data_IF_323699474111
#
_entry.id   IF_323699474111
#
_cell.length_a   1.000
_cell.length_b   1.000
_cell.length_c   1.000
_cell.angle_alpha   90.00
_cell.angle_beta   90.00
_cell.angle_gamma   90.00
#
_symmetry.space_group_name_H-M   'P 1'
#
loop_
_entity.id
_entity.type
_entity.pdbx_description
1 polymer ?
#
# COMPACT_ATOMS: atom_id res chain seq x y z
N UNK A 1 -26.01 -2.43 9.60
CA UNK A 1 -25.44 -1.59 10.80
C UNK A 1 -24.04 -0.93 9.99
N UNK A 2 -23.87 0.38 9.84
CA UNK A 2 -22.57 1.24 9.41
C UNK A 2 -21.59 0.79 10.24
N UNK A 3 -20.00 -0.16 9.77
CA UNK A 3 -18.77 -0.47 10.27
C UNK A 3 -18.58 1.25 10.80
N UNK A 4 -18.02 1.24 12.12
CA UNK A 4 -17.57 2.56 12.78
C UNK A 4 -16.32 2.27 12.89
N UNK A 5 -15.87 1.60 12.27
CA UNK A 5 -13.92 1.57 11.67
C UNK A 5 -13.68 2.04 10.40
N UNK A 6 -12.41 2.21 10.25
CA UNK A 6 -11.79 2.41 8.76
C UNK A 6 -12.18 1.32 7.78
N UNK A 7 -12.27 1.32 6.79
CA UNK A 7 -12.15 0.68 5.10
C UNK A 7 -10.52 -0.27 5.08
N UNK A 8 -11.41 -1.74 5.70
CA UNK A 8 -9.90 -2.57 5.67
C UNK A 8 -9.48 -3.52 3.88
N UNK A 9 -8.75 -3.37 3.78
CA UNK A 9 -8.17 -3.80 2.22
C UNK A 9 -7.15 -5.07 2.64
N UNK A 10 -7.11 -6.05 2.14
CA UNK A 10 -6.44 -7.48 1.96
C UNK A 10 -5.05 -6.79 0.86
N UNK A 11 -3.86 -6.17 1.57
CA UNK A 11 -2.80 -5.75 0.74
C UNK A 11 -2.17 -7.04 -0.36
N UNK A 12 -2.05 -6.77 -1.45
CA UNK A 12 -1.74 -7.43 -2.53
C UNK A 12 -0.48 -7.96 -1.91
N UNK A 13 0.87 -7.62 -1.13
CA UNK A 13 1.88 -7.85 -0.58
C UNK A 13 1.70 -9.33 0.22
N UNK A 14 0.56 -9.52 1.05
CA UNK A 14 0.07 -10.53 1.80
C UNK A 14 0.47 -11.51 0.91
N UNK A 15 -0.11 -11.82 -0.39
CA UNK A 15 -0.37 -12.91 -0.95
C UNK A 15 0.68 -13.44 -2.28
N UNK A 16 2.56 -12.72 -1.96
CA UNK A 16 3.09 -12.81 -3.04
C UNK A 16 3.50 -14.14 -3.75
N UNK A 17 2.69 -15.01 -3.04
CA UNK A 17 2.74 -16.69 -3.66
C UNK A 17 1.71 -17.18 -4.52
N UNK A 18 0.86 -16.67 -4.55
CA UNK A 18 -0.30 -16.28 -5.41
C UNK A 18 -0.86 -15.77 -6.42
N UNK A 19 -1.74 -15.74 -7.51
CA UNK A 19 -1.87 -15.27 -8.42
C UNK A 19 -2.74 -13.72 -7.71
N UNK A 20 -3.20 -12.88 -9.08
CA UNK A 20 -4.02 -11.83 -8.22
C UNK A 20 -5.72 -12.60 -8.35
N UNK A 21 -5.93 -13.30 -9.08
CA UNK A 21 -7.02 -13.87 -9.02
C UNK A 21 -7.27 -14.61 -7.92
N UNK A 22 -6.45 -15.57 -7.34
CA UNK A 22 -6.41 -16.21 -6.27
C UNK A 22 -6.71 -15.21 -4.70
N UNK A 23 -5.70 -14.14 -5.27
CA UNK A 23 -6.04 -13.36 -4.35
C UNK A 23 -7.48 -12.47 -3.59
N UNK A 24 -8.01 -12.13 -5.08
CA UNK A 24 -9.59 -11.44 -4.96
C UNK A 24 -10.65 -12.37 -4.42
N UNK A 25 -10.59 -13.87 -4.92
CA UNK A 25 -10.78 -14.83 -3.97
C UNK A 25 -10.99 -14.76 -2.50
N UNK A 26 -9.40 -15.07 -2.59
CA UNK A 26 -9.41 -15.70 -0.96
C UNK A 26 -9.96 -14.08 0.07
N UNK A 27 -9.79 -12.72 -0.49
CA UNK A 27 -10.38 -12.02 -0.10
C UNK A 27 -11.93 -11.42 0.57
N UNK A 28 -12.84 -11.72 -0.94
CA UNK A 28 -13.66 -12.33 -0.82
C UNK A 28 -14.41 -13.33 0.41
N UNK A 29 -13.77 -14.93 0.29
CA UNK A 29 -14.26 -16.02 0.60
C UNK A 29 -13.88 -15.82 2.00
N UNK A 30 -12.98 -14.83 2.71
CA UNK A 30 -12.80 -14.54 4.13
C UNK A 30 -12.79 -13.17 4.89
N UNK A 31 -13.96 -12.69 4.10
CA UNK A 31 -14.98 -11.39 4.21
C UNK A 31 -14.37 -9.99 4.17
N UNK A 32 -13.42 -9.66 3.71
CA UNK A 32 -12.27 -8.59 3.58
C UNK A 32 -13.47 -7.20 2.70
N UNK A 33 -13.63 -6.58 3.03
CA UNK A 33 -14.59 -5.50 2.60
C UNK A 33 -13.94 -4.67 1.09
N UNK A 34 -12.39 -4.90 1.13
CA UNK A 34 -11.08 -3.86 0.20
C UNK A 34 -10.44 -5.28 -0.30
N UNK A 35 -9.71 -5.42 -1.58
CA UNK A 35 -8.15 -5.84 -1.80
C UNK A 35 -7.59 -4.82 -2.63
N UNK A 36 -6.15 -4.85 -2.67
CA UNK A 36 -5.22 -4.45 -3.38
C UNK A 36 -5.04 -5.53 -4.52
N UNK A 37 -4.81 -4.69 -5.21
CA UNK A 37 -4.32 -6.21 -6.88
C UNK A 37 -2.86 -5.67 -6.82
N UNK A 38 -1.93 -6.89 -7.61
CA UNK A 38 -0.78 -7.06 -7.64
C UNK A 38 -0.81 -7.14 -9.35
N UNK A 39 0.24 -5.91 -9.58
CA UNK A 39 0.24 -5.86 -11.05
C UNK A 39 1.62 -6.00 -11.31
N UNK A 40 1.86 -7.29 -12.86
CA UNK A 40 2.85 -7.85 -13.35
C UNK A 40 2.94 -7.79 -14.52
N UNK A 41 3.63 -6.33 -15.60
CA UNK A 41 3.70 -5.98 -16.47
C UNK A 41 4.08 -7.29 -17.42
N UNK A 42 4.89 -8.58 -17.06
CA UNK A 42 5.48 -9.11 -17.78
C UNK A 42 4.60 -10.52 -18.11
N UNK A 43 3.41 -11.06 -16.78
CA UNK A 43 2.37 -11.94 -17.10
C UNK A 43 1.01 -10.78 -17.10
N UNK A 44 0.78 -9.65 -17.28
CA UNK A 44 -0.71 -8.84 -17.04
C UNK A 44 -1.28 -8.98 -18.27
N UNK A 45 -2.61 -9.31 -19.34
CA UNK A 45 -3.03 -9.13 -20.13
C UNK A 45 -4.62 -8.33 -19.83
N UNK A 46 -4.85 -7.96 -21.46
CA UNK A 46 -6.52 -7.60 -21.60
C UNK A 46 -7.35 -8.30 -20.43
N UNK A 47 -7.53 -9.61 -21.27
CA UNK A 47 -7.95 -10.63 -20.39
C UNK A 47 -7.78 -10.75 -18.76
N UNK A 48 -6.86 -10.97 -18.55
CA UNK A 48 -6.69 -10.74 -16.71
C UNK A 48 -7.32 -9.60 -16.42
N UNK A 49 -7.22 -8.24 -16.98
CA UNK A 49 -8.08 -7.05 -16.54
C UNK A 49 -9.61 -7.09 -15.97
N UNK A 50 -9.87 -7.89 -17.43
CA UNK A 50 -11.56 -8.22 -17.54
C UNK A 50 -12.04 -9.16 -16.28
N UNK A 51 -11.11 -10.17 -16.14
CA UNK A 51 -11.34 -11.34 -15.44
C UNK A 51 -11.19 -10.54 -13.95
N UNK A 52 -10.59 -9.79 -13.56
CA UNK A 52 -9.75 -8.83 -12.27
C UNK A 52 -11.46 -7.88 -11.93
N UNK A 53 -11.68 -7.38 -13.32
CA UNK A 53 -12.54 -6.11 -12.82
C UNK A 53 -13.94 -7.24 -12.56
N UNK A 54 -14.52 -8.18 -13.31
CA UNK A 54 -15.72 -9.03 -13.23
C UNK A 54 -15.60 -9.50 -11.85
N UNK A 55 -14.64 -10.52 -10.95
CA UNK A 55 -14.42 -10.95 -9.77
C UNK A 55 -14.41 -10.16 -9.07
N UNK A 56 -14.19 -9.03 -9.03
CA UNK A 56 -14.05 -7.76 -7.61
C UNK A 56 -15.51 -7.16 -7.81
N UNK A 57 -16.39 -7.35 -9.13
CA UNK A 57 -17.69 -6.58 -8.76
C UNK A 57 -18.07 -7.36 -8.51
N UNK A 58 -18.44 -8.97 -9.45
CA UNK A 58 -19.28 -9.77 -8.06
C UNK A 58 -19.07 -10.31 -6.69
N UNK A 59 -18.33 -10.02 -6.58
CA UNK A 59 -17.79 -10.39 -5.13
C UNK A 59 -18.02 -8.89 -4.24
N UNK A 60 -18.72 -7.88 -4.63
CA UNK A 60 -18.51 -6.85 -4.44
C UNK A 60 -17.77 -6.12 -3.70
N UNK A 61 -16.31 -6.49 -3.90
CA UNK A 61 -14.99 -5.80 -3.23
C UNK A 61 -15.10 -4.61 -3.96
N UNK A 62 -14.15 -3.63 -2.79
CA UNK A 62 -13.49 -2.64 -3.33
C UNK A 62 -12.06 -2.48 -3.92
N UNK A 63 -11.89 -2.57 -4.64
CA UNK A 63 -10.40 -2.23 -5.29
C UNK A 63 -9.96 -1.21 -4.73
N UNK A 64 -8.89 -0.82 -3.52
CA UNK A 64 -8.36 0.13 -3.06
C UNK A 64 -7.33 0.20 -3.76
N UNK A 65 -6.51 -0.33 -4.01
CA UNK A 65 -5.41 -0.03 -4.69
C UNK A 65 -4.65 -0.94 -5.95
N UNK A 66 -3.87 -0.77 -6.85
CA UNK A 66 -2.83 -1.23 -7.58
C UNK A 66 -1.36 -0.92 -7.55
N UNK A 67 -1.05 -1.80 -7.53
CA UNK A 67 0.11 -2.32 -7.19
C UNK A 67 1.58 -2.78 -7.67
N UNK A 68 2.76 -2.12 -8.15
CA UNK A 68 3.49 -1.34 -7.50
C UNK A 68 3.78 -0.36 -8.75
N UNK A 69 3.78 0.42 -9.05
CA UNK A 69 4.95 1.44 -10.07
C UNK A 69 6.26 1.74 -8.90
N UNK A 70 7.14 1.00 -9.91
CA UNK A 70 8.89 1.56 -9.32
C UNK A 70 9.36 2.61 -10.06
N UNK A 71 9.41 3.67 -9.83
CA UNK A 71 9.81 4.45 -10.53
C UNK A 71 11.40 4.40 -11.06
N UNK A 72 12.02 4.58 -11.91
CA UNK A 72 13.48 3.80 -12.33
C UNK A 72 14.41 5.48 -12.74
N UNK A 73 15.54 5.25 -12.82
CA UNK A 73 16.59 6.27 -13.78
C UNK A 73 15.93 6.19 -15.10
N UNK A 74 15.82 7.12 -16.08
CA UNK A 74 15.71 7.38 -17.36
C UNK A 74 14.43 7.63 -17.81
N UNK A 75 13.91 7.38 -19.30
CA UNK A 75 12.80 7.69 -19.48
C UNK A 75 11.62 7.19 -18.53
N UNK A 76 9.99 7.41 -18.91
CA UNK A 76 9.01 7.14 -19.11
C UNK A 76 8.64 5.60 -19.05
N UNK A 77 8.38 4.67 -17.96
CA UNK A 77 8.07 3.41 -18.46
C UNK A 77 6.84 3.32 -19.35
N UNK A 78 5.74 2.62 -19.99
CA UNK A 78 4.81 2.34 -21.21
C UNK A 78 4.35 1.65 -19.81
N UNK A 79 4.94 0.31 -19.14
CA UNK A 79 4.07 -0.55 -18.32
C UNK A 79 3.56 0.28 -16.94
N UNK A 80 4.22 1.73 -17.01
CA UNK A 80 3.65 2.74 -15.34
C UNK A 80 2.20 2.59 -16.14
N UNK A 81 2.33 3.44 -17.23
CA UNK A 81 1.14 4.31 -17.35
C UNK A 81 -0.68 2.66 -17.92
N UNK A 82 0.07 1.49 -18.32
CA UNK A 82 -0.78 0.71 -18.42
C UNK A 82 -1.09 -0.13 -16.86
N UNK A 83 -0.09 -0.21 -16.17
CA UNK A 83 -0.65 -0.40 -14.75
C UNK A 83 -1.90 0.43 -14.17
N UNK A 84 -1.91 1.87 -14.59
CA UNK A 84 -2.80 2.80 -14.03
C UNK A 84 -4.37 2.64 -15.03
N UNK A 85 -3.84 2.18 -16.61
CA UNK A 85 -5.17 1.63 -17.21
C UNK A 85 -5.73 0.84 -16.49
N UNK A 86 -5.11 -0.78 -16.43
CA UNK A 86 -5.14 -1.53 -15.61
C UNK A 86 -6.26 -1.63 -14.50
N UNK A 87 -5.56 -0.78 -13.43
CA UNK A 87 -5.88 -0.16 -12.40
C UNK A 87 -7.78 0.75 -12.60
N UNK A 88 -7.96 1.70 -13.23
CA UNK A 88 -9.08 2.66 -14.14
C UNK A 88 -10.18 1.03 -14.54
N UNK A 89 -9.66 0.27 -14.57
CA UNK A 89 -10.61 -0.52 -15.43
C UNK A 89 -11.43 -1.88 -14.82
N UNK A 90 -10.41 -1.92 -13.46
CA UNK A 90 -10.90 -2.81 -12.22
C UNK A 90 -11.44 -1.84 -11.12
N UNK A 91 -11.78 -0.89 -11.34
CA UNK A 91 -12.18 0.28 -10.31
C UNK A 91 -11.54 0.64 -9.36
N UNK A 92 -9.94 0.70 -9.30
CA UNK A 92 -8.82 0.60 -8.28
C UNK A 92 -8.65 2.28 -7.88
N UNK A 93 -9.27 2.64 -6.64
CA UNK A 93 -8.71 3.93 -6.33
C UNK A 93 -7.63 4.74 -5.92
N UNK A 94 -6.64 3.74 -6.11
CA UNK A 94 -5.29 4.33 -5.92
C UNK A 94 -4.43 2.99 -6.65
N UNK A 95 -2.95 4.01 -7.07
CA UNK A 95 -1.99 3.42 -7.53
C UNK A 95 -0.37 3.50 -6.76
N UNK A 96 -0.53 2.59 -6.01
CA UNK A 96 0.87 2.54 -5.42
C UNK A 96 2.14 2.96 -5.94
N UNK A 97 3.29 4.20 -5.63
CA UNK A 97 4.20 4.27 -6.34
C UNK A 97 5.46 4.18 -5.38
N UNK A 98 6.39 3.99 -5.66
CA UNK A 98 7.78 3.66 -5.00
C UNK A 98 9.15 4.06 -6.08
N UNK A 99 10.04 4.78 -5.92
CA UNK A 99 10.94 5.92 -6.77
C UNK A 99 12.28 5.45 -6.02
N UNK A 100 13.76 4.63 -6.86
CA UNK A 100 14.81 4.69 -6.67
C UNK A 100 15.42 5.29 -8.29
N UNK A 101 14.64 6.44 -8.79
CA UNK A 101 14.81 7.73 -9.13
C UNK A 101 15.66 8.82 -8.25
N UNK A 102 17.01 8.92 -8.77
CA UNK A 102 18.25 9.38 -7.99
C UNK A 102 17.57 11.31 -8.05
N UNK A 103 17.12 11.74 -8.69
CA UNK A 103 16.89 13.29 -9.07
C UNK A 103 15.33 13.44 -8.23
N UNK A 104 14.81 14.05 -7.08
CA UNK A 104 13.90 14.30 -6.85
C UNK A 104 13.11 14.93 -7.69
N UNK A 105 13.40 16.21 -8.13
CA UNK A 105 12.50 17.09 -9.49
C UNK A 105 12.00 15.86 -10.44
N UNK A 106 12.90 14.74 -10.64
CA UNK A 106 12.73 13.82 -12.04
C UNK A 106 11.48 13.24 -11.19
N UNK A 107 11.44 12.47 -9.88
CA UNK A 107 10.69 12.16 -9.39
C UNK A 107 9.00 12.77 -9.54
N UNK A 108 9.52 14.24 -9.03
CA UNK A 108 8.25 14.85 -9.07
C UNK A 108 7.79 15.21 -10.42
N UNK A 109 8.68 15.06 -11.44
CA UNK A 109 7.49 15.36 -12.94
C UNK A 109 7.13 13.62 -13.60
N UNK A 110 7.86 12.46 -12.92
CA UNK A 110 6.77 11.23 -13.51
C UNK A 110 5.69 11.65 -12.81
N UNK A 111 5.99 11.47 -11.08
CA UNK A 111 4.39 11.46 -10.62
C UNK A 111 3.55 12.56 -11.04
N UNK A 112 3.94 13.76 -11.98
CA UNK A 112 2.52 14.96 -12.25
C UNK A 112 2.06 13.92 -13.38
N UNK A 113 2.76 13.49 -14.71
CA UNK A 113 2.64 12.30 -15.31
C UNK A 113 1.29 11.45 -15.50
N UNK A 114 2.32 10.57 -14.08
CA UNK A 114 1.40 9.81 -13.84
C UNK A 114 0.01 10.05 -12.63
N UNK A 115 0.10 11.12 -12.33
CA UNK A 115 -1.58 11.91 -11.87
C UNK A 115 -2.14 12.39 -12.95
N UNK A 116 -2.10 13.22 -14.31
CA UNK A 116 -2.49 13.28 -15.32
C UNK A 116 -3.34 11.97 -16.14
N UNK A 117 -2.38 11.33 -16.16
CA UNK A 117 -3.08 10.41 -17.05
C UNK A 117 -4.38 9.19 -15.68
N UNK A 118 -3.99 9.37 -14.58
CA UNK A 118 -4.65 8.45 -13.72
C UNK A 118 -5.88 9.58 -13.24
N UNK A 119 -5.91 11.10 -13.74
CA UNK A 119 -6.99 11.89 -13.61
C UNK A 119 -8.70 11.67 -14.42
N UNK A 120 -8.43 11.32 -15.11
CA UNK A 120 -9.70 10.50 -15.99
C UNK A 120 -10.52 9.64 -15.46
N UNK A 121 -9.87 8.41 -14.61
CA UNK A 121 -10.72 7.56 -13.63
C UNK A 121 -10.92 7.63 -12.30
N UNK A 122 -10.27 8.91 -11.85
CA UNK A 122 -10.72 9.72 -10.85
C UNK A 122 -9.61 8.54 -9.61
N UNK A 123 -8.65 8.31 -10.08
CA UNK A 123 -7.37 7.40 -9.23
C UNK A 123 -6.71 8.23 -8.84
N UNK A 124 -6.14 7.87 -7.33
CA UNK A 124 -4.65 8.99 -6.74
C UNK A 124 -3.46 7.90 -6.99
N UNK A 125 -2.79 8.49 -7.32
CA UNK A 125 -1.21 7.94 -7.16
C UNK A 125 -0.54 8.27 -6.15
N UNK A 126 0.03 7.55 -5.59
CA UNK A 126 0.78 7.83 -3.77
C UNK A 126 1.82 7.39 -3.83
N UNK A 127 2.35 8.02 -3.38
CA UNK A 127 4.18 7.87 -3.19
C UNK A 127 4.26 7.49 -1.75
N UNK A 128 4.68 5.95 -1.92
CA UNK A 128 5.50 5.59 -0.76
C UNK A 128 7.01 5.70 -0.56
N UNK A 129 7.54 6.02 0.67
CA UNK A 129 8.86 6.63 1.05
C UNK A 129 9.78 5.39 1.75
N UNK A 130 10.49 4.95 1.87
CA UNK A 130 11.13 3.49 2.48
C UNK A 130 12.67 4.13 2.59
N UNK A 131 13.30 3.31 3.63
CA UNK A 131 14.81 3.26 3.76
C UNK A 131 15.50 2.73 2.76
N UNK A 132 14.77 1.95 1.95
CA UNK A 132 15.92 1.25 0.77
C UNK A 132 15.83 1.92 -0.64
N UNK A 133 14.48 2.47 -0.49
CA UNK A 133 14.28 4.04 -2.13
C UNK A 133 14.99 4.96 -1.85
N UNK A 134 14.98 5.78 -3.29
CA UNK A 134 15.73 7.00 -3.16
C UNK A 134 14.87 8.23 -2.04
N UNK A 135 13.41 7.69 -1.90
CA UNK A 135 12.66 8.88 -1.46
C UNK A 135 12.69 8.24 0.21
N UNK A 136 13.77 8.63 1.14
CA UNK A 136 14.24 7.67 1.98
C UNK A 136 13.80 7.72 3.31
N UNK A 137 11.93 9.00 3.32
CA UNK A 137 12.19 9.36 4.91
C UNK A 137 10.64 10.27 3.99
N UNK A 138 9.90 10.53 5.29
CA UNK A 138 8.79 11.11 5.21
C UNK A 138 8.68 12.69 4.66
N UNK A 139 10.09 13.89 4.95
CA UNK A 139 10.62 14.84 4.66
C UNK A 139 11.04 15.04 3.07
N UNK A 140 11.66 14.05 2.06
CA UNK A 140 11.83 14.21 0.72
C UNK A 140 10.48 13.78 0.47
N UNK A 141 9.76 12.64 0.97
CA UNK A 141 8.49 12.64 0.36
C UNK A 141 7.64 13.72 0.21
N UNK A 142 7.52 14.56 1.28
CA UNK A 142 6.51 15.76 1.41
C UNK A 142 7.27 16.77 0.42
N UNK A 143 8.65 16.87 0.17
CA UNK A 143 9.70 17.80 -0.70
C UNK A 143 9.23 17.53 -2.26
N UNK A 144 9.12 16.17 -2.36
CA UNK A 144 9.07 15.58 -4.15
C UNK A 144 7.02 15.92 -4.56
N UNK A 145 6.66 15.90 -3.33
CA UNK A 145 4.79 15.99 -3.32
C UNK A 145 4.92 17.72 -3.89
N UNK A 146 5.33 18.51 -2.73
CA UNK A 146 5.07 19.76 -3.09
C UNK A 146 6.30 20.61 -4.80
N UNK A 147 7.13 19.92 -4.87
CA UNK A 147 7.57 20.33 -6.48
C UNK A 147 7.00 19.52 -6.85
N UNK A 148 6.04 18.66 -7.24
CA UNK A 148 5.31 18.12 -8.40
C UNK A 148 4.20 19.13 -8.57
N UNK A 149 3.51 20.22 -7.91
CA UNK A 149 2.41 20.72 -7.86
C UNK A 149 1.46 20.49 -8.16
N UNK A 150 0.98 19.23 -8.04
CA UNK A 150 -0.23 18.64 -8.20
C UNK A 150 -0.82 18.32 -6.84
N UNK A 151 -2.01 18.67 -6.57
CA UNK A 151 -2.62 17.88 -5.05
C UNK A 151 -3.12 16.96 -5.70
N UNK A 152 -3.53 15.93 -7.08
CA UNK A 152 -3.88 14.73 -6.52
C UNK A 152 -2.74 13.66 -6.56
N UNK A 153 -1.80 13.59 -6.68
CA UNK A 153 -0.69 13.15 -5.70
C UNK A 153 -0.42 12.94 -4.34
N UNK A 154 -0.99 11.45 -3.82
CA UNK A 154 -1.17 11.32 -2.26
C UNK A 154 0.18 10.83 -1.74
N UNK A 155 -0.07 11.14 -0.52
CA UNK A 155 0.93 10.40 0.40
C UNK A 155 0.57 8.60 1.01
N UNK A 156 1.28 7.72 0.68
CA UNK A 156 1.16 6.43 1.40
C UNK A 156 2.02 6.54 2.33
N UNK A 157 1.26 6.39 3.84
CA UNK A 157 2.33 6.26 5.44
C UNK A 157 1.65 4.30 5.34
N UNK A 158 3.20 3.57 5.40
CA UNK A 158 3.79 2.76 6.11
C UNK A 158 3.77 3.14 7.62
N UNK A 159 3.81 2.43 8.51
CA UNK A 159 3.90 2.16 9.92
C UNK A 159 5.25 2.08 10.13
N UNK A 160 5.84 0.69 9.29
CA UNK A 160 7.40 0.29 9.36
C UNK A 160 7.95 0.82 8.61
N UNK A 161 7.77 1.49 7.34
CA UNK A 161 8.86 2.52 6.97
C UNK A 161 8.87 3.82 7.81
N UNK A 162 7.52 4.64 8.24
CA UNK A 162 7.64 5.94 8.67
C UNK A 162 8.76 5.40 9.61
N UNK A 163 8.71 4.49 10.90
CA UNK A 163 9.37 4.14 11.95
C UNK A 163 10.71 4.07 11.54
N UNK A 164 10.80 3.17 10.92
CA UNK A 164 12.25 2.69 10.09
C UNK A 164 13.12 4.08 9.03
N UNK A 165 12.82 4.94 8.54
CA UNK A 165 13.12 6.58 8.52
C UNK A 165 13.03 7.13 9.64
N UNK A 166 12.86 7.06 10.46
CA UNK A 166 12.73 7.79 11.94
C UNK A 166 11.91 8.54 12.39
N UNK A 167 10.66 8.98 10.96
CA UNK A 167 9.68 9.35 11.46
C UNK A 167 9.13 9.02 12.75
N UNK A 168 7.64 9.87 12.92
CA UNK A 168 6.97 8.81 14.12
C UNK A 168 5.72 10.41 13.83
N UNK A 169 4.13 9.14 14.54
CA UNK A 169 3.40 9.78 14.30
C UNK A 169 3.35 11.19 14.55
N UNK A 170 3.89 11.74 15.49
CA UNK A 170 3.48 13.30 15.72
C UNK A 170 3.96 14.46 14.37
N UNK A 171 5.03 13.73 13.36
CA UNK A 171 5.06 14.73 12.32
C UNK A 171 4.28 14.42 11.56
N UNK A 172 3.31 13.66 11.44
CA UNK A 172 1.94 13.54 10.55
C UNK A 172 1.08 14.51 11.16
N UNK A 173 1.19 15.24 12.13
CA UNK A 173 -0.29 15.61 12.60
C UNK A 173 -0.27 17.15 11.65
N UNK A 174 0.60 17.73 11.26
CA UNK A 174 0.48 19.05 10.43
C UNK A 174 0.57 18.51 9.03
N UNK A 175 0.54 17.70 8.22
CA UNK A 175 0.09 16.99 7.37
C UNK A 175 -1.79 17.24 7.08
N UNK A 176 -1.81 17.94 5.96
CA UNK A 176 -3.32 17.85 5.61
C UNK A 176 -3.77 16.39 4.92
N UNK A 177 -4.92 16.23 5.34
CA UNK A 177 -5.49 14.77 5.63
C UNK A 177 -5.47 14.79 3.97
N UNK A 178 -5.96 15.52 3.11
CA UNK A 178 -6.57 15.12 2.22
C UNK A 178 -4.87 14.93 0.90
N UNK A 179 -4.35 14.95 1.76
CA UNK A 179 -2.81 14.14 0.96
C UNK A 179 -2.68 12.79 1.73
N UNK A 180 -3.26 11.88 2.40
CA UNK A 180 -3.38 10.96 2.76
C UNK A 180 -4.63 9.93 2.34
N UNK A 181 -4.56 9.83 1.18
CA UNK A 181 -5.97 8.93 0.58
C UNK A 181 -6.22 7.61 1.22
N UNK A 182 -5.25 6.99 1.75
CA UNK A 182 -5.30 5.84 2.44
C UNK A 182 -3.97 5.72 2.92
N UNK A 183 -3.72 4.51 3.63
CA UNK A 183 -2.63 4.20 4.47
C UNK A 183 -2.07 2.60 4.44
N UNK A 184 -1.40 2.16 4.93
CA UNK A 184 -0.98 0.74 4.90
C UNK A 184 -1.17 0.38 6.26
N UNK A 185 -0.89 -0.93 6.99
CA UNK A 185 -1.59 -1.56 8.44
C UNK A 185 -0.78 -2.56 8.90
N UNK A 186 0.67 -2.53 9.66
CA UNK A 186 0.79 -3.70 10.01
C UNK A 186 2.11 -3.14 11.31
N UNK A 187 2.38 -4.37 11.77
CA UNK A 187 3.34 -4.21 13.07
C UNK A 187 4.57 -4.85 13.26
N UNK A 188 5.45 -3.97 14.06
CA UNK A 188 6.71 -4.73 13.80
C UNK A 188 7.37 -4.12 15.26
N UNK A 189 8.35 -5.04 15.76
CA UNK A 189 9.19 -4.44 16.61
C UNK A 189 9.65 -3.18 16.60
N UNK A 190 9.59 -2.56 17.73
CA UNK A 190 10.40 -1.09 18.57
C UNK A 190 11.59 -0.90 17.41
N UNK A 191 12.53 -1.95 17.31
CA UNK A 191 13.85 -1.41 16.84
C UNK A 191 13.68 -2.37 15.58
N UNK A 192 14.34 -1.84 14.54
CA UNK A 192 14.43 -2.62 12.86
C UNK A 192 16.06 -2.86 13.12
N UNK A 193 16.37 -3.10 12.26
CA UNK A 193 17.83 -3.36 11.35
C UNK A 193 18.42 -1.90 11.34
N UNK A 194 19.94 -1.67 11.30
CA UNK A 194 20.85 -0.64 11.45
C UNK A 194 20.29 -0.38 10.34
N UNK A 195 20.19 1.32 10.27
CA UNK A 195 20.38 1.85 9.21
C UNK A 195 21.10 1.62 7.92
N UNK A 196 22.45 1.09 8.34
CA UNK A 196 23.29 0.98 7.18
C UNK A 196 23.16 -0.49 6.97
N UNK A 197 22.43 -1.82 7.09
CA UNK A 197 22.02 -2.77 6.73
C UNK A 197 20.76 -2.50 5.74
N UNK A 198 21.08 -2.26 4.88
CA UNK A 198 20.06 -2.30 3.45
C UNK A 198 19.38 -3.58 3.70
N UNK A 199 20.22 -4.60 3.31
CA UNK A 199 19.29 -5.69 2.59
C UNK A 199 18.66 -6.69 3.90
N UNK A 200 18.98 -6.24 5.35
CA UNK A 200 18.17 -6.60 6.45
C UNK A 200 16.68 -5.92 6.52
N UNK A 201 16.81 -4.46 6.43
CA UNK A 201 15.48 -3.80 6.23
C UNK A 201 14.78 -3.81 5.19
N UNK A 202 15.73 -5.05 3.86
CA UNK A 202 14.46 -5.35 2.44
C UNK A 202 13.82 -6.24 3.50
N UNK A 203 14.84 -7.12 3.75
CA UNK A 203 14.32 -8.65 4.38
C UNK A 203 13.15 -8.17 5.77
N UNK A 204 13.31 -7.48 6.37
CA UNK A 204 12.14 -6.62 7.13
C UNK A 204 10.50 -6.48 6.77
N UNK A 205 11.10 -5.68 5.71
CA UNK A 205 9.49 -5.01 5.14
C UNK A 205 9.02 -6.26 4.19
N UNK A 206 9.59 -7.19 3.89
CA UNK A 206 9.35 -8.62 3.17
C UNK A 206 9.28 -9.53 3.54
N UNK A 207 9.73 -9.73 4.65
CA UNK A 207 9.28 -10.90 5.36
C UNK A 207 9.08 -11.06 6.79
N UNK A 208 9.25 -9.93 7.38
CA UNK A 208 9.43 -10.48 9.28
C UNK A 208 7.99 -8.97 9.56
N UNK A 209 7.34 -8.58 8.86
CA UNK A 209 6.57 -7.83 9.14
C UNK A 209 5.24 -8.92 10.46
N UNK A 210 4.55 -7.99 11.47
CA UNK A 210 3.65 -8.78 12.48
C UNK A 210 2.84 -8.26 12.62
N UNK A 211 1.69 -9.04 12.82
CA UNK A 211 0.33 -9.13 13.31
C UNK A 211 0.02 -7.64 13.68
N UNK A 212 -1.19 -6.59 13.46
CA UNK A 212 -1.57 -5.84 14.50
C UNK A 212 -1.49 -6.39 15.86
N UNK A 213 -0.68 -5.27 16.68
CA UNK A 213 -0.31 -5.28 18.46
C UNK A 213 0.01 -6.58 18.60
N UNK A 214 0.76 -7.56 17.72
CA UNK A 214 2.37 -8.46 17.92
C UNK A 214 3.60 -7.41 17.51
N UNK A 215 3.49 -6.33 17.76
CA UNK A 215 4.54 -5.65 17.92
C UNK A 215 4.51 -4.66 18.59
N UNK A 216 5.58 -3.35 18.36
CA UNK A 216 5.47 -2.03 19.39
C UNK A 216 5.74 -1.02 18.16
N UNK A 217 5.10 -1.04 17.42
CA UNK A 217 4.95 0.32 16.52
C UNK A 217 3.60 1.40 17.20
N UNK A 218 4.34 2.24 17.19
CA UNK A 218 3.06 3.28 17.53
C UNK A 218 1.72 3.77 17.01
N UNK A 219 0.68 2.20 16.87
CA UNK A 219 -0.30 2.58 15.98
C UNK A 219 -1.66 2.92 16.27
N UNK A 220 -1.87 3.17 17.44
CA UNK A 220 -2.84 4.09 17.88
C UNK A 220 -2.55 5.50 18.04
N UNK A 221 -1.74 5.93 18.16
CA UNK A 221 -1.10 7.37 18.00
C UNK A 221 -0.91 7.50 16.79
N UNK A 222 -0.66 6.46 15.39
CA UNK A 222 -0.57 6.74 14.08
C UNK A 222 -1.92 6.96 13.73
N UNK A 223 -2.75 6.28 13.93
CA UNK A 223 -4.35 6.82 13.98
C UNK A 223 -5.06 7.45 14.03
N UNK A 224 -4.75 7.99 15.50
CA UNK A 224 -5.06 9.46 15.96
C UNK A 224 -4.56 10.61 15.30
N UNK A 225 -3.54 10.42 14.80
CA UNK A 225 -2.95 11.22 13.75
C UNK A 225 -3.90 11.44 12.16
N UNK A 226 -4.05 10.47 11.35
CA UNK A 226 -4.77 10.15 10.35
C UNK A 226 -6.12 10.30 10.22
N UNK A 227 -6.57 11.00 9.14
CA UNK A 227 -8.33 11.31 8.42
C UNK A 227 -8.84 9.79 9.55
N UNK A 228 -9.97 10.69 9.96
CA UNK A 228 -10.37 9.07 10.49
C UNK A 228 -11.17 8.13 10.05
N UNK A 229 -11.60 8.28 9.06
CA UNK A 229 -11.96 7.21 7.85
C UNK A 229 -10.87 7.08 6.58
N UNK A 230 -9.54 7.11 7.17
CA UNK A 230 -8.91 6.95 5.74
C UNK A 230 -8.90 5.39 5.85
N UNK A 231 -8.68 4.59 4.61
CA UNK A 231 -8.80 3.24 4.23
C UNK A 231 -7.54 2.64 4.60
N UNK A 232 -7.61 1.41 5.57
CA UNK A 232 -6.26 0.94 5.61
C UNK A 232 -5.95 -0.40 4.67
N UNK A 233 -5.15 -0.44 4.40
CA UNK A 233 -4.24 -1.55 3.57
C UNK A 233 -3.70 -2.64 4.59
N UNK A 234 -4.20 -3.39 4.65
CA UNK A 234 -3.17 -4.23 5.80
C UNK A 234 -2.13 -5.24 5.03
N UNK A 235 -1.14 -4.30 5.13
CA UNK A 235 0.40 -4.92 4.22
C UNK A 235 1.00 -6.03 5.45
N UNK A 236 0.51 -7.11 5.18
CA UNK A 236 1.52 -8.31 5.89
C UNK A 236 2.16 -9.14 5.46
N UNK A 237 3.66 -8.62 4.94
CA UNK A 237 4.63 -9.16 4.44
C UNK A 237 5.31 -9.84 5.48
N UNK A 238 5.06 -11.12 5.94
CA UNK A 238 5.34 -11.64 6.80
C UNK A 238 5.71 -13.71 6.11
N UNK A 239 6.99 -14.32 6.29
CA UNK A 239 7.41 -15.45 6.06
C UNK A 239 6.73 -16.33 7.36
N UNK A 240 6.70 -16.05 8.12
CA UNK A 240 5.82 -16.68 9.18
C UNK A 240 4.64 -17.05 9.47
N UNK A 241 3.91 -15.95 8.36
CA UNK A 241 1.98 -16.20 8.00
C UNK A 241 2.01 -16.71 6.91
N UNK A 242 3.70 -16.90 5.77
CA UNK A 242 3.05 -17.81 4.82
C UNK A 242 3.40 -19.27 4.84
N UNK A 243 4.08 -19.67 6.25
CA UNK A 243 4.61 -20.78 6.77
C UNK A 243 3.49 -21.72 7.29
N UNK A 244 2.56 -20.60 8.20
CA UNK A 244 1.71 -21.01 8.72
C UNK A 244 0.45 -21.58 8.13
N UNK A 245 0.00 -21.04 7.53
CA UNK A 245 -1.33 -20.97 6.61
C UNK A 245 -0.85 -20.78 4.66
N UNK A 246 -0.75 -22.14 4.83
CA UNK A 246 -0.26 -22.41 2.81
C UNK A 246 -1.91 -22.07 1.81
N UNK A 247 -3.03 -21.68 2.68
CA UNK A 247 -4.03 -21.84 1.67
C UNK A 247 -4.42 -20.52 2.13
N UNK A 248 -4.60 -19.22 0.50
CA UNK A 248 -4.98 -18.38 0.57
C UNK A 248 -6.23 -17.73 1.37
N UNK A 249 -6.93 -18.44 1.40
CA UNK A 249 -8.23 -18.00 2.12
C UNK A 249 -8.23 -18.31 3.78
N UNK A 250 -7.66 -18.98 4.08
CA UNK A 250 -7.21 -19.34 5.87
C UNK A 250 -5.92 -18.16 6.12
N UNK A 251 -5.22 -17.87 5.47
CA UNK A 251 -4.02 -17.01 5.28
C UNK A 251 -4.61 -15.69 5.69
N UNK A 252 -5.97 -15.16 4.80
CA UNK A 252 -6.32 -13.98 4.73
C UNK A 252 -7.52 -13.82 6.15
N UNK A 253 -8.17 -15.04 6.21
CA UNK A 253 -9.30 -14.62 7.31
C UNK A 253 -8.00 -14.58 8.88
N UNK A 254 -7.06 -15.44 8.47
CA UNK A 254 -6.51 -15.15 10.12
C UNK A 254 -6.26 -14.15 10.15
N UNK A 255 -5.25 -12.88 9.54
CA UNK A 255 -5.32 -11.83 8.92
C UNK A 255 -6.10 -10.84 9.46
N UNK A 256 -7.09 -10.81 8.52
CA UNK A 256 -8.65 -10.43 9.23
C UNK A 256 -9.13 -10.44 10.48
N UNK A 257 -9.49 -11.60 11.18
CA UNK A 257 -9.50 -11.82 12.72
C UNK A 257 -8.53 -11.18 13.33
N UNK A 258 -7.47 -11.17 13.38
CA UNK A 258 -6.52 -10.28 14.33
C UNK A 258 -6.63 -8.87 14.15
N UNK A 259 -6.78 -8.29 13.07
CA UNK A 259 -6.93 -7.25 12.79
C UNK A 259 -8.25 -6.54 13.25
N UNK A 260 -9.37 -7.21 13.19
CA UNK A 260 -10.56 -6.54 14.14
C UNK A 260 -10.36 -6.72 15.10
N UNK A 261 -9.53 -7.66 15.99
CA UNK A 261 -9.44 -8.19 17.19
C UNK A 261 -8.54 -6.49 17.47
N UNK A 262 -7.33 -5.99 16.73
CA UNK A 262 -7.19 -4.94 17.21
C UNK A 262 -7.99 -4.04 17.41
N UNK A 263 -9.06 -3.48 16.61
CA UNK A 263 -9.83 -2.35 16.81
C UNK A 263 -11.21 -2.62 17.62
N UNK A 264 -11.11 -3.89 18.07
CA UNK A 264 -12.13 -4.21 19.26
C UNK A 264 -12.01 -3.37 20.40
N UNK A 265 -12.68 -3.10 21.08
CA UNK A 265 -12.86 -2.15 22.56
C UNK A 265 -12.28 -3.05 23.66
N UNK A 266 -11.57 -2.32 24.48
CA UNK A 266 -10.79 -3.62 25.65
C UNK A 266 -11.95 -3.68 26.46
#
# INVERSE_FOLDING_TARGET
MATTGPLLSLAAGVMPDFSPQQTVAAAAESGWPAVGVWYDPATWTSATTIEMRDRIADAGLIALDIEVIWLKPGPDDPAHFAAIDAGASIGARNVLVVSSEPEPERTAEKLQRLSDHAAAAEMRVCLEFAAFTTVGNLQSALSILDQSGCEAVGLLIDPLHLARTGGTPADLAAIDASRCPYAQFCDAPAHGPPPSDVAAIIHEALDLRLMPGAGQLPLTELLAVLPRDVPLSVELRSAALRDTYSDPTERARALLAATQQWFAPA
#
